data_IF_483243869947
#
_entry.id   IF_483243869947
#
_cell.length_a   1.000
_cell.length_b   1.000
_cell.length_c   1.000
_cell.angle_alpha   90.00
_cell.angle_beta   90.00
_cell.angle_gamma   90.00
#
_symmetry.space_group_name_H-M   'P 1'
#
loop_
_entity.id
_entity.type
_entity.pdbx_description
1 polymer ?
#
# COMPACT_ATOMS: atom_id res chain seq x y z
N UNK A 1 0.50 49.65 10.70
CA UNK A 1 -0.71 48.75 9.75
C UNK A 1 -1.81 49.73 10.45
N UNK A 2 -2.17 50.79 11.11
CA UNK A 2 -3.47 51.72 11.39
C UNK A 2 -4.49 51.67 10.91
N UNK A 3 -5.65 52.21 11.19
CA UNK A 3 -6.94 52.69 9.87
C UNK A 3 -6.52 52.80 8.81
N UNK A 4 -5.32 54.70 8.81
CA UNK A 4 -5.25 55.03 7.69
C UNK A 4 -4.24 54.74 6.73
N UNK A 5 -3.35 53.30 6.94
CA UNK A 5 -2.69 52.73 5.83
C UNK A 5 -2.47 51.16 6.34
N UNK A 6 -3.61 50.53 5.78
CA UNK A 6 -3.99 48.73 5.33
C UNK A 6 -3.59 48.75 4.15
N UNK A 7 -2.47 48.58 3.51
CA UNK A 7 -1.68 47.78 1.90
C UNK A 7 -2.04 46.32 2.59
N UNK A 8 -2.88 45.42 1.77
CA UNK A 8 -3.20 44.30 1.31
C UNK A 8 -4.63 43.76 2.19
N UNK A 9 -5.33 44.84 3.34
CA UNK A 9 -6.74 44.29 4.16
C UNK A 9 -6.21 43.95 5.25
N UNK A 10 -5.27 43.79 6.09
CA UNK A 10 -4.84 43.27 7.25
C UNK A 10 -4.64 44.04 8.15
N UNK A 11 -5.42 44.75 9.26
CA UNK A 11 -5.81 45.42 10.37
C UNK A 11 -4.92 44.71 11.75
N UNK A 12 -3.63 44.99 11.87
CA UNK A 12 -2.82 44.41 12.96
C UNK A 12 -3.25 45.51 14.23
N UNK A 13 -4.06 46.34 14.29
CA UNK A 13 -4.74 46.79 15.63
C UNK A 13 -5.89 46.47 15.85
N UNK A 14 -6.80 45.76 15.19
CA UNK A 14 -7.86 44.92 15.44
C UNK A 14 -7.77 43.63 15.65
N UNK A 15 -6.38 42.99 15.37
CA UNK A 15 -5.84 41.43 15.33
C UNK A 15 -5.51 40.95 16.72
N UNK A 16 -6.84 40.53 17.25
CA UNK A 16 -6.24 40.00 18.45
C UNK A 16 -5.46 38.80 18.71
N UNK A 17 -4.44 39.20 19.86
CA UNK A 17 -3.40 37.68 19.72
C UNK A 17 -4.36 36.62 20.25
N UNK A 18 -4.98 35.72 19.94
CA UNK A 18 -5.82 34.35 19.66
C UNK A 18 -4.61 33.53 18.93
N UNK A 19 -4.13 32.42 19.32
CA UNK A 19 -3.86 31.41 18.51
C UNK A 19 -4.13 29.62 18.75
N UNK A 20 -5.48 30.08 19.54
CA UNK A 20 -6.21 28.52 19.73
C UNK A 20 -7.40 28.79 18.43
N UNK A 21 -7.52 29.80 17.80
CA UNK A 21 -8.40 29.67 16.85
C UNK A 21 -7.84 29.56 15.28
N UNK A 22 -7.88 28.93 14.44
CA UNK A 22 -7.61 28.80 13.02
C UNK A 22 -7.21 29.69 12.73
N UNK A 23 -8.16 31.04 12.48
CA UNK A 23 -8.00 32.36 11.55
C UNK A 23 -7.13 33.12 12.08
N UNK A 24 -6.95 33.17 13.31
CA UNK A 24 -6.26 33.62 14.45
C UNK A 24 -4.27 32.80 14.09
N UNK A 25 -4.41 31.87 14.31
CA UNK A 25 -2.90 31.23 14.10
C UNK A 25 -2.46 30.92 12.57
N UNK A 26 -3.21 31.35 11.49
CA UNK A 26 -2.68 31.61 10.20
C UNK A 26 -2.63 33.09 9.91
N UNK A 27 -3.34 34.01 10.21
CA UNK A 27 -2.89 35.08 10.47
C UNK A 27 -1.64 35.55 11.21
N UNK A 28 -1.45 35.17 12.08
CA UNK A 28 -0.33 35.16 13.00
C UNK A 28 0.97 34.35 12.00
N UNK A 29 0.66 33.67 11.78
CA UNK A 29 1.87 32.76 11.19
C UNK A 29 2.16 33.70 9.36
N UNK A 30 0.89 34.10 8.80
CA UNK A 30 1.41 35.30 7.84
C UNK A 30 2.41 36.29 8.24
N UNK A 31 2.09 37.08 9.57
CA UNK A 31 3.11 37.76 10.01
C UNK A 31 4.22 37.61 10.24
N UNK A 32 4.31 36.47 11.30
CA UNK A 32 5.76 35.92 11.16
C UNK A 32 6.64 35.91 9.83
N UNK A 33 5.90 35.65 8.78
CA UNK A 33 6.57 34.68 7.47
C UNK A 33 7.02 36.26 6.84
N UNK A 34 5.92 37.72 6.65
CA UNK A 34 6.41 38.75 6.32
C UNK A 34 7.18 39.32 7.19
N UNK A 35 7.69 39.56 8.46
CA UNK A 35 8.36 39.69 8.99
C UNK A 35 9.85 39.56 8.86
N UNK A 36 9.80 37.96 8.71
CA UNK A 36 10.93 37.21 8.16
C UNK A 36 11.67 37.72 7.44
N UNK A 37 10.41 37.75 6.57
CA UNK A 37 11.60 37.98 4.77
C UNK A 37 11.12 39.29 4.68
N UNK A 38 11.27 40.35 5.32
CA UNK A 38 12.03 41.67 5.39
C UNK A 38 10.62 42.73 4.84
N UNK A 39 9.50 41.82 4.80
CA UNK A 39 8.22 42.56 3.42
C UNK A 39 7.45 43.61 5.15
N UNK A 40 7.94 43.35 6.09
CA UNK A 40 7.50 44.01 7.73
C UNK A 40 8.53 43.89 8.24
N UNK A 41 8.82 45.90 8.57
CA UNK A 41 7.84 47.06 8.43
C UNK A 41 8.51 47.31 7.57
N UNK A 42 7.69 48.12 6.68
CA UNK A 42 8.09 48.94 5.39
C UNK A 42 8.71 50.27 5.33
N UNK A 43 8.29 51.22 6.76
CA UNK A 43 9.51 52.25 6.93
C UNK A 43 10.58 51.36 8.48
N UNK A 44 11.81 51.06 8.25
CA UNK A 44 12.25 50.12 9.06
C UNK A 44 13.24 51.09 10.05
N UNK A 45 13.14 51.90 10.76
CA UNK A 45 14.16 52.66 11.37
C UNK A 45 14.48 51.01 12.89
N UNK A 46 13.80 49.78 12.69
CA UNK A 46 13.86 48.93 13.98
C UNK A 46 15.15 47.90 13.71
N UNK A 47 16.17 48.26 14.80
CA UNK A 47 17.61 47.02 14.80
C UNK A 47 17.46 45.83 15.00
N UNK A 48 18.38 45.22 13.60
CA UNK A 48 17.93 43.49 13.64
C UNK A 48 18.12 42.62 14.86
N UNK A 49 18.43 43.26 15.60
CA UNK A 49 18.14 42.70 16.78
C UNK A 49 16.96 42.13 17.68
N UNK A 50 15.96 43.58 17.67
CA UNK A 50 14.42 43.84 17.54
C UNK A 50 13.84 42.89 16.95
N UNK A 51 13.88 42.92 15.89
CA UNK A 51 12.77 41.80 14.59
C UNK A 51 13.35 40.20 14.77
N UNK A 52 14.93 40.16 15.23
CA UNK A 52 15.23 38.46 15.89
C UNK A 52 14.43 38.22 17.18
N UNK A 53 14.32 39.10 18.16
CA UNK A 53 13.71 39.35 19.23
C UNK A 53 12.17 39.06 18.97
N UNK A 54 11.48 39.48 18.01
CA UNK A 54 10.39 39.42 17.85
C UNK A 54 9.72 37.76 16.63
N UNK A 55 10.52 37.69 16.03
CA UNK A 55 10.59 36.34 15.51
C UNK A 55 10.95 35.21 16.66
N UNK A 56 11.73 35.17 17.32
CA UNK A 56 11.83 34.10 18.20
C UNK A 56 10.77 34.16 19.34
N UNK A 57 10.45 35.09 19.86
CA UNK A 57 9.19 35.26 20.85
C UNK A 57 8.05 34.73 20.14
N UNK A 58 7.24 34.97 18.92
CA UNK A 58 6.84 34.50 18.07
C UNK A 58 6.74 33.37 17.66
N UNK A 59 7.48 32.83 17.14
CA UNK A 59 8.06 31.25 16.62
C UNK A 59 7.70 30.39 17.74
N UNK A 60 7.95 30.76 19.24
CA UNK A 60 8.18 29.59 20.34
C UNK A 60 6.48 29.52 20.68
N UNK A 61 5.74 30.84 20.45
CA UNK A 61 3.78 30.54 20.78
C UNK A 61 3.42 29.83 19.75
N UNK A 62 3.89 30.43 18.40
CA UNK A 62 3.05 29.20 17.20
C UNK A 62 3.94 27.59 17.61
N UNK A 63 4.98 27.61 17.80
CA UNK A 63 5.10 25.95 17.65
C UNK A 63 4.69 25.78 19.38
N UNK A 64 4.31 26.16 20.23
CA UNK A 64 3.71 25.74 21.78
C UNK A 64 2.01 26.02 21.28
N UNK A 65 1.59 26.28 20.38
CA UNK A 65 -0.09 26.73 19.66
C UNK A 65 -0.48 25.34 18.84
N UNK A 66 0.53 25.23 17.82
CA UNK A 66 0.72 24.00 17.17
C UNK A 66 1.25 22.53 17.90
N UNK A 67 1.87 22.14 18.75
CA UNK A 67 2.25 20.96 19.44
C UNK A 67 0.91 20.79 20.17
N UNK A 68 0.44 22.17 20.75
CA UNK A 68 -1.26 21.33 21.35
C UNK A 68 -2.07 21.19 20.78
N UNK A 69 -2.43 21.23 19.54
CA UNK A 69 -2.94 20.90 18.61
C UNK A 69 -2.85 19.82 18.11
N UNK A 70 -1.61 19.46 17.56
CA UNK A 70 -1.58 18.34 17.31
C UNK A 70 -1.43 17.40 18.78
N UNK A 71 -1.18 17.28 19.87
CA UNK A 71 -1.66 16.63 20.66
C UNK A 71 -3.17 16.13 20.94
N UNK A 72 -3.72 17.22 20.51
CA UNK A 72 -5.04 17.08 21.00
C UNK A 72 -5.61 16.40 19.79
N UNK A 73 -5.24 16.45 18.93
CA UNK A 73 -6.32 15.94 17.72
C UNK A 73 -5.65 15.34 16.47
N UNK A 74 -4.36 15.14 16.82
CA UNK A 74 -3.19 14.27 15.64
C UNK A 74 -2.97 15.12 14.80
N UNK A 75 -1.28 14.83 14.27
CA UNK A 75 -0.82 15.45 13.19
C UNK A 75 -1.34 15.24 12.19
N UNK A 76 -2.40 14.87 11.73
CA UNK A 76 -3.11 14.94 10.32
C UNK A 76 -4.67 15.04 10.92
N UNK A 77 -5.15 15.92 10.10
CA UNK A 77 -6.87 16.29 10.66
C UNK A 77 -7.47 15.19 9.83
N UNK A 78 -8.59 14.19 10.71
CA UNK A 78 -9.36 13.04 10.62
C UNK A 78 -9.20 13.05 8.93
N UNK A 79 -9.15 11.74 8.29
CA UNK A 79 -9.04 11.46 6.89
C UNK A 79 -9.55 10.08 6.88
N UNK A 80 -10.24 9.79 6.30
CA UNK A 80 -10.66 8.42 5.65
C UNK A 80 -9.77 7.24 5.27
N UNK A 81 -10.16 6.02 5.27
CA UNK A 81 -8.87 5.34 5.15
C UNK A 81 -8.94 4.96 3.45
N UNK A 82 -7.89 4.78 3.00
CA UNK A 82 -7.57 4.62 1.75
C UNK A 82 -8.51 3.08 1.88
N UNK A 83 -8.47 2.62 0.34
CA UNK A 83 -9.33 1.23 -0.18
C UNK A 83 -8.58 0.08 -0.03
N UNK A 84 -7.15 0.61 0.04
CA UNK A 84 -6.06 -0.29 0.47
C UNK A 84 -5.88 -0.72 1.91
N UNK A 85 -5.72 0.27 2.68
CA UNK A 85 -5.77 0.60 4.24
C UNK A 85 -7.22 -0.14 4.59
N UNK A 86 -8.27 0.37 4.28
CA UNK A 86 -9.25 -0.14 4.47
C UNK A 86 -9.44 -1.62 4.41
N UNK A 87 -9.08 -2.12 3.46
CA UNK A 87 -9.11 -3.55 3.43
C UNK A 87 -8.01 -4.36 4.14
N UNK A 88 -6.89 -3.92 4.64
CA UNK A 88 -5.84 -4.38 5.17
C UNK A 88 -6.49 -4.14 6.92
N UNK A 89 -7.34 -3.00 7.44
CA UNK A 89 -7.95 -3.52 8.67
C UNK A 89 -8.61 -4.31 8.98
N UNK A 90 -9.30 -4.57 7.93
CA UNK A 90 -10.67 -5.06 7.74
C UNK A 90 -10.31 -6.68 7.96
N UNK A 91 -9.29 -7.33 7.16
CA UNK A 91 -8.60 -8.58 7.42
C UNK A 91 -8.49 -8.46 8.02
N UNK A 92 -7.74 -7.63 9.20
CA UNK A 92 -7.05 -7.89 10.40
C UNK A 92 -7.56 -8.11 11.85
N UNK A 93 -9.00 -6.87 11.57
CA UNK A 93 -9.64 -6.91 12.76
C UNK A 93 -11.02 -8.59 12.39
N UNK A 94 -10.77 -9.37 11.38
CA UNK A 94 -12.17 -10.06 10.92
C UNK A 94 -11.78 -11.11 10.86
N UNK A 95 -9.71 -11.11 10.47
CA UNK A 95 -9.60 -12.42 9.79
C UNK A 95 -9.79 -13.14 9.05
N UNK A 96 -10.50 -12.08 7.56
CA UNK A 96 -10.54 -12.61 6.17
C UNK A 96 -9.64 -12.14 5.44
N UNK A 97 -9.80 -12.71 4.29
CA UNK A 97 -8.47 -12.42 3.18
C UNK A 97 -9.62 -12.48 1.99
N UNK A 98 -10.67 -11.75 1.88
CA UNK A 98 -11.40 -11.54 0.59
C UNK A 98 -11.22 -10.02 -0.24
N UNK A 99 -11.29 -10.36 -1.32
CA UNK A 99 -10.54 -8.83 -2.22
C UNK A 99 -11.72 -7.92 -2.34
N UNK A 100 -11.62 -6.75 -1.28
CA UNK A 100 -12.65 -6.17 -0.74
C UNK A 100 -11.94 -4.32 -1.74
N UNK A 101 -10.79 -4.12 -2.12
CA UNK A 101 -9.90 -3.12 -2.64
C UNK A 101 -10.93 -2.65 -3.97
N UNK A 102 -10.99 -3.67 -4.71
CA UNK A 102 -11.98 -3.72 -6.17
C UNK A 102 -13.47 -3.63 -6.03
N UNK A 103 -13.72 -3.18 -5.02
CA UNK A 103 -15.15 -2.98 -4.83
C UNK A 103 -15.26 -1.82 -3.99
N UNK A 104 -14.34 -1.11 -3.69
CA UNK A 104 -14.03 -0.02 -3.55
C UNK A 104 -13.62 0.96 -4.73
N UNK A 105 -14.67 2.62 -4.78
CA UNK A 105 -13.99 3.69 -5.74
C UNK A 105 -12.69 3.86 -5.43
N UNK A 106 -12.15 3.94 -6.94
CA UNK A 106 -10.51 4.48 -6.89
C UNK A 106 -10.14 5.46 -6.07
N UNK A 107 -9.16 5.62 -5.14
CA UNK A 107 -8.70 7.02 -4.46
C UNK A 107 -8.10 8.00 -5.45
N UNK A 108 -8.38 8.94 -5.86
CA UNK A 108 -8.19 10.00 -6.04
C UNK A 108 -6.57 10.78 -5.61
N UNK A 109 -5.96 10.41 -6.64
CA UNK A 109 -4.25 10.80 -5.55
C UNK A 109 -3.96 12.19 -6.38
N UNK A 110 -3.80 12.69 -5.12
CA UNK A 110 -3.00 14.55 -5.06
C UNK A 110 -1.85 14.33 -5.34
N UNK A 111 -1.22 15.32 -5.96
CA UNK A 111 0.55 15.50 -6.29
C UNK A 111 1.12 14.17 -6.03
N UNK A 112 0.58 12.46 -6.40
CA UNK A 112 1.47 11.31 -6.41
C UNK A 112 0.84 10.65 -5.08
N UNK A 113 -0.02 11.73 -4.07
CA UNK A 113 -0.15 10.85 -2.88
C UNK A 113 -1.61 10.64 -2.91
N UNK A 114 -1.98 9.46 -1.83
CA UNK A 114 -3.43 9.04 -2.20
C UNK A 114 -4.42 9.43 -0.65
N UNK A 115 -3.15 10.27 0.56
CA UNK A 115 -2.93 9.75 2.03
C UNK A 115 -3.21 11.84 2.25
N UNK A 116 -3.39 12.16 1.47
CA UNK A 116 -3.68 13.85 1.57
C UNK A 116 -5.03 14.08 1.67
N UNK A 117 -5.73 14.13 2.70
CA UNK A 117 -6.86 14.35 3.72
C UNK A 117 -7.75 15.49 3.09
N UNK A 118 -7.46 16.59 2.42
CA UNK A 118 -8.15 17.44 1.75
C UNK A 118 -8.63 16.89 0.44
N UNK A 119 -8.35 15.69 0.04
CA UNK A 119 -8.36 15.61 -1.21
C UNK A 119 -9.39 13.97 -0.54
N UNK A 120 -9.75 13.67 -0.11
CA UNK A 120 -10.64 12.37 0.99
C UNK A 120 -11.88 12.79 1.31
N UNK A 121 -12.61 13.26 0.35
CA UNK A 121 -14.32 14.15 0.83
C UNK A 121 -15.24 12.75 0.49
N UNK A 122 -15.60 12.50 1.76
CA UNK A 122 -16.79 11.45 2.07
C UNK A 122 -17.76 11.88 1.38
N UNK A 123 -18.26 10.99 -0.18
CA UNK A 123 -19.17 11.25 -0.60
C UNK A 123 -20.39 10.42 -0.25
N UNK A 124 -22.18 10.58 -0.28
CA UNK A 124 -22.87 9.68 0.29
C UNK A 124 -22.60 8.04 -0.64
N UNK A 125 -22.53 8.38 -1.70
CA UNK A 125 -22.22 7.01 -2.78
C UNK A 125 -21.10 6.11 -2.08
N UNK A 126 -20.13 6.80 -2.05
CA UNK A 126 -18.55 5.98 -1.49
C UNK A 126 -19.11 5.46 0.22
N UNK A 127 -19.92 6.37 0.77
CA UNK A 127 -20.02 5.79 1.98
C UNK A 127 -21.25 4.45 1.56
N UNK A 128 -22.04 4.76 1.25
CA UNK A 128 -22.77 3.17 0.71
C UNK A 128 -21.90 2.02 0.57
N UNK A 129 -21.07 2.08 -0.45
CA UNK A 129 -20.16 1.04 -1.26
C UNK A 129 -19.88 1.17 0.41
N UNK A 130 -18.53 1.97 0.92
CA UNK A 130 -17.83 1.14 2.17
C UNK A 130 -18.97 0.27 3.25
N UNK A 131 -20.18 0.34 3.25
CA UNK A 131 -21.16 -0.50 4.14
C UNK A 131 -21.22 -1.67 3.21
N UNK A 132 -21.92 -1.65 2.12
CA UNK A 132 -21.54 -3.13 1.26
C UNK A 132 -20.54 -3.71 1.52
N UNK A 133 -19.44 -2.97 1.38
CA UNK A 133 -17.77 -4.19 1.92
C UNK A 133 -18.36 -4.33 2.78
N UNK A 134 -18.53 -3.57 3.91
CA UNK A 134 -18.18 -4.51 5.07
C UNK A 134 -19.49 -4.77 5.38
N UNK A 135 -20.87 -5.41 5.13
CA UNK A 135 -21.76 -6.36 4.82
C UNK A 135 -21.43 -7.66 4.66
N UNK A 136 -19.95 -7.39 3.11
CA UNK A 136 -19.65 -8.66 2.54
C UNK A 136 -18.20 -8.97 3.54
N UNK A 137 -17.56 -8.66 3.89
CA UNK A 137 -16.83 -8.95 4.85
C UNK A 137 -17.29 -9.26 6.17
N UNK A 138 -18.50 -8.85 6.97
CA UNK A 138 -18.35 -9.51 7.55
C UNK A 138 -19.27 -11.25 7.32
N UNK A 139 -20.20 -11.29 6.74
CA UNK A 139 -20.62 -12.27 5.90
C UNK A 139 -19.60 -13.51 5.91
N UNK A 140 -18.22 -12.78 4.77
CA UNK A 140 -17.51 -13.96 4.95
C UNK A 140 -16.74 -14.25 6.37
N UNK A 141 -16.54 -13.39 7.52
CA UNK A 141 -16.51 -13.71 8.86
C UNK A 141 -16.98 -14.57 9.45
N UNK A 142 -18.61 -14.20 9.26
CA UNK A 142 -19.41 -15.30 10.07
C UNK A 142 -19.34 -16.48 9.33
N UNK A 143 -19.50 -16.82 8.24
CA UNK A 143 -19.25 -18.28 7.32
C UNK A 143 -17.83 -19.03 7.73
N UNK A 144 -16.69 -18.14 7.69
CA UNK A 144 -15.80 -18.92 8.32
C UNK A 144 -16.02 -18.91 9.81
N UNK A 145 -16.08 -18.42 10.63
CA UNK A 145 -16.17 -18.28 12.09
C UNK A 145 -17.27 -19.90 11.91
N UNK A 146 -18.53 -20.03 11.56
CA UNK A 146 -19.47 -21.06 11.97
C UNK A 146 -18.78 -22.17 11.21
N UNK A 147 -18.54 -22.16 10.13
CA UNK A 147 -18.22 -23.50 9.21
C UNK A 147 -16.88 -24.07 9.09
N UNK A 148 -15.91 -23.21 9.50
CA UNK A 148 -14.82 -23.34 9.46
C UNK A 148 -14.22 -22.81 8.22
N UNK A 149 -12.79 -22.71 7.55
CA UNK A 149 -12.10 -22.34 6.83
C UNK A 149 -11.86 -24.15 5.96
N UNK A 150 -12.60 -23.51 4.51
CA UNK A 150 -12.46 -24.41 3.33
C UNK A 150 -11.01 -24.90 2.85
N UNK A 151 -11.21 -25.89 3.55
CA UNK A 151 -9.65 -26.79 3.16
C UNK A 151 -9.49 -27.55 1.99
N UNK A 152 -8.52 -26.60 0.96
CA UNK A 152 -8.07 -26.87 -0.51
C UNK A 152 -6.95 -27.36 -0.29
N UNK A 153 -6.74 -29.10 -0.94
CA UNK A 153 -5.49 -29.43 -0.99
C UNK A 153 -5.15 -30.49 -2.35
N UNK A 154 -4.30 -29.71 -3.24
CA UNK A 154 -4.21 -30.94 -4.34
C UNK A 154 -2.84 -31.03 -4.53
N UNK A 155 -2.60 -32.28 -5.00
CA UNK A 155 -1.25 -32.68 -5.07
C UNK A 155 -1.12 -32.77 -6.87
N UNK A 156 -0.07 -32.20 -7.40
CA UNK A 156 0.08 -32.14 -8.93
C UNK A 156 1.38 -32.93 -8.72
N UNK A 157 1.57 -34.63 -9.80
CA UNK A 157 2.26 -35.25 -10.24
C UNK A 157 3.11 -34.02 -11.33
N UNK A 158 4.59 -34.41 -11.52
CA UNK A 158 5.70 -34.12 -12.43
C UNK A 158 4.54 -33.94 -13.63
N UNK A 159 4.12 -35.49 -14.38
CA UNK A 159 3.36 -35.38 -15.36
C UNK A 159 2.13 -34.26 -15.26
N UNK A 160 1.44 -34.31 -14.22
CA UNK A 160 0.51 -33.32 -14.05
C UNK A 160 0.84 -32.09 -14.52
N UNK A 161 1.94 -31.54 -14.08
CA UNK A 161 2.53 -29.89 -14.44
C UNK A 161 2.86 -29.66 -15.76
N UNK A 162 2.96 -30.75 -16.64
CA UNK A 162 3.62 -30.90 -18.29
C UNK A 162 2.55 -31.05 -19.01
N UNK A 163 1.52 -31.23 -18.21
CA UNK A 163 0.02 -31.26 -19.42
C UNK A 163 -0.89 -30.77 -19.48
N UNK A 164 -1.25 -30.35 -20.72
CA UNK A 164 -2.25 -29.21 -20.72
C UNK A 164 -2.20 -28.21 -21.43
N UNK A 165 -0.36 -27.69 -21.50
CA UNK A 165 -0.17 -27.16 -22.27
C UNK A 165 -0.03 -27.18 -23.88
N UNK A 166 -1.36 -26.95 -25.04
CA UNK A 166 -1.57 -27.33 -25.68
C UNK A 166 -0.48 -28.22 -26.71
N UNK A 167 -1.35 -29.39 -27.64
CA UNK A 167 -0.05 -29.93 -28.59
C UNK A 167 0.93 -29.92 -29.61
N UNK A 168 1.12 -28.04 -29.71
CA UNK A 168 1.79 -27.46 -30.27
C UNK A 168 3.11 -26.68 -29.71
N UNK A 169 2.64 -26.65 -28.10
CA UNK A 169 3.85 -25.45 -27.70
C UNK A 169 4.63 -26.16 -27.13
N UNK A 170 6.20 -26.65 -27.76
CA UNK A 170 7.43 -26.75 -27.24
C UNK A 170 8.20 -25.69 -25.92
N UNK A 171 7.53 -25.21 -25.49
CA UNK A 171 8.49 -24.21 -24.75
C UNK A 171 7.43 -24.55 -22.68
N UNK A 172 6.78 -25.99 -22.79
CA UNK A 172 6.01 -26.36 -21.43
C UNK A 172 7.80 -27.57 -21.08
N UNK A 173 6.91 -27.34 -19.80
CA UNK A 173 7.65 -28.49 -19.25
C UNK A 173 7.72 -30.18 -19.66
N UNK A 174 8.71 -30.85 -20.03
CA UNK A 174 8.61 -32.27 -20.64
C UNK A 174 8.70 -33.15 -19.27
N UNK A 175 7.61 -34.10 -19.34
CA UNK A 175 7.58 -34.96 -18.42
C UNK A 175 8.83 -36.36 -18.78
N UNK A 176 9.47 -36.82 -17.97
CA UNK A 176 10.62 -37.95 -18.32
C UNK A 176 11.17 -38.04 -16.77
N UNK A 177 11.15 -39.83 -16.92
CA UNK A 177 11.86 -40.42 -15.47
C UNK A 177 10.88 -40.36 -14.27
N UNK A 178 9.79 -39.62 -14.46
CA UNK A 178 9.27 -39.51 -13.26
C UNK A 178 9.02 -38.01 -13.03
N UNK A 179 9.99 -36.84 -13.88
CA UNK A 179 9.99 -35.58 -13.17
C UNK A 179 9.37 -34.69 -14.72
N UNK A 180 9.89 -33.12 -13.82
CA UNK A 180 9.04 -32.28 -14.64
C UNK A 180 10.20 -31.27 -15.18
N UNK A 181 10.75 -31.52 -16.38
CA UNK A 181 11.70 -30.86 -16.95
C UNK A 181 11.57 -30.10 -17.89
N UNK A 182 11.82 -28.40 -16.84
CA UNK A 182 11.63 -27.18 -18.15
C UNK A 182 13.03 -26.73 -18.57
N UNK A 183 12.75 -26.97 -19.89
CA UNK A 183 14.63 -26.30 -20.96
C UNK A 183 14.76 -24.93 -20.91
N UNK A 184 16.18 -24.52 -20.68
CA UNK A 184 15.65 -23.14 -21.23
C UNK A 184 16.58 -22.85 -23.00
N UNK A 185 16.06 -22.17 -22.81
CA UNK A 185 14.86 -21.64 -24.65
C UNK A 185 15.28 -20.30 -24.92
N UNK A 186 16.17 -19.66 -25.74
CA UNK A 186 16.45 -18.52 -25.86
C UNK A 186 15.21 -17.44 -26.47
N UNK A 187 13.81 -18.01 -25.99
CA UNK A 187 12.31 -17.83 -26.28
C UNK A 187 11.85 -17.31 -25.21
N UNK A 188 10.61 -16.35 -25.63
CA UNK A 188 9.94 -15.85 -24.79
C UNK A 188 8.92 -16.76 -23.99
N UNK A 189 8.40 -16.58 -22.71
CA UNK A 189 7.79 -17.80 -22.30
C UNK A 189 7.75 -19.13 -22.14
N UNK A 190 9.38 -19.35 -22.13
CA UNK A 190 9.57 -21.06 -21.42
C UNK A 190 9.49 -21.45 -20.27
N UNK A 191 9.36 -22.14 -19.85
CA UNK A 191 9.24 -23.35 -18.91
C UNK A 191 7.71 -23.34 -17.77
N UNK A 192 6.92 -22.71 -18.75
CA UNK A 192 5.47 -22.41 -18.22
C UNK A 192 4.59 -23.41 -17.82
N UNK A 193 4.35 -23.48 -16.64
CA UNK A 193 3.31 -24.85 -16.12
C UNK A 193 2.25 -24.26 -16.61
N UNK A 194 1.07 -25.57 -16.32
CA UNK A 194 0.11 -25.50 -16.59
C UNK A 194 -0.53 -24.37 -15.36
N UNK A 195 -1.52 -23.66 -15.85
CA UNK A 195 -2.06 -23.06 -14.49
C UNK A 195 -3.48 -23.79 -14.06
N UNK A 196 -3.15 -23.80 -12.84
CA UNK A 196 -3.83 -24.47 -11.63
C UNK A 196 -5.45 -23.02 -11.36
N UNK A 197 -6.32 -23.68 -10.78
CA UNK A 197 -7.53 -23.08 -10.74
C UNK A 197 -8.19 -23.72 -9.05
N UNK A 198 -7.66 -22.77 -8.73
CA UNK A 198 -8.17 -22.81 -7.26
C UNK A 198 -9.74 -22.18 -7.08
N UNK A 199 -10.48 -23.49 -6.47
CA UNK A 199 -11.71 -22.99 -5.91
C UNK A 199 -12.67 -21.88 -5.35
N UNK A 200 -11.95 -20.89 -4.46
CA UNK A 200 -12.15 -20.19 -3.62
C UNK A 200 -11.27 -19.29 -3.74
N UNK A 201 -11.23 -17.70 -2.73
CA UNK A 201 -10.18 -16.47 -2.90
C UNK A 201 -9.91 -17.01 -1.29
N UNK A 202 -8.48 -16.76 -1.02
CA UNK A 202 -7.76 -16.82 0.08
C UNK A 202 -6.02 -16.86 -0.40
N UNK A 203 -5.97 -17.28 1.01
CA UNK A 203 -3.91 -17.87 1.22
C UNK A 203 -4.03 -19.19 0.79
N UNK A 204 -2.83 -19.26 -0.14
CA UNK A 204 -2.59 -20.67 -0.59
C UNK A 204 -1.36 -21.04 0.21
N UNK A 205 -0.97 -22.25 0.73
CA UNK A 205 0.62 -22.72 0.73
C UNK A 205 0.89 -23.40 -0.21
N UNK A 206 1.90 -22.70 -1.25
CA UNK A 206 2.38 -23.96 -2.41
C UNK A 206 3.66 -24.47 -1.99
N UNK A 207 4.06 -25.97 -2.12
CA UNK A 207 5.03 -26.29 -1.57
C UNK A 207 5.53 -27.41 -3.08
N UNK A 208 6.80 -27.07 -3.35
CA UNK A 208 7.30 -27.43 -4.32
C UNK A 208 8.31 -28.38 -4.16
N UNK A 209 8.38 -29.69 -4.45
CA UNK A 209 9.11 -30.37 -3.67
C UNK A 209 10.18 -31.42 -4.88
N UNK A 210 11.51 -31.57 -4.18
CA UNK A 210 12.96 -32.00 -5.04
C UNK A 210 13.28 -30.52 -6.13
N UNK A 211 12.91 -29.68 -6.27
CA UNK A 211 13.58 -29.17 -7.05
C UNK A 211 14.91 -28.51 -6.90
N UNK A 212 15.85 -28.96 -8.52
CA UNK A 212 17.12 -29.01 -8.83
C UNK A 212 17.36 -28.37 -10.32
N UNK A 213 18.76 -28.01 -10.42
CA UNK A 213 18.88 -27.75 -11.69
C UNK A 213 19.65 -28.84 -11.85
N UNK A 214 19.47 -29.31 -13.30
CA UNK A 214 20.36 -30.23 -13.96
C UNK A 214 21.67 -29.52 -14.73
N UNK A 215 22.88 -30.47 -14.14
CA UNK A 215 24.31 -29.92 -15.07
C UNK A 215 24.33 -28.25 -14.46
N UNK A 216 23.89 -27.79 -13.54
CA UNK A 216 24.01 -26.35 -13.11
C UNK A 216 26.42 -26.20 -13.23
N UNK A 217 26.05 -24.68 -13.86
CA UNK A 217 27.06 -24.22 -13.83
C UNK A 217 27.40 -24.06 -12.10
N UNK A 218 28.80 -23.27 -11.89
CA UNK A 218 29.23 -22.90 -10.79
C UNK A 218 28.13 -21.75 -10.00
N UNK A 219 27.72 -22.28 -9.21
CA UNK A 219 26.32 -21.37 -8.13
C UNK A 219 25.18 -21.77 -9.15
N UNK A 220 24.96 -22.40 -9.48
CA UNK A 220 23.63 -22.90 -10.17
C UNK A 220 22.12 -22.77 -9.65
N UNK A 221 21.51 -21.84 -10.01
CA UNK A 221 20.06 -21.76 -8.59
C UNK A 221 19.26 -22.13 -10.04
N UNK A 222 18.02 -22.93 -9.40
CA UNK A 222 16.34 -22.54 -10.16
C UNK A 222 15.79 -21.64 -9.67
N UNK A 223 15.86 -20.52 -10.42
CA UNK A 223 14.46 -19.54 -9.93
C UNK A 223 13.57 -19.87 -10.98
N UNK A 224 12.37 -18.76 -10.43
CA UNK A 224 10.98 -19.20 -10.77
C UNK A 224 10.26 -17.92 -10.75
N UNK A 225 9.11 -17.34 -11.48
CA UNK A 225 7.93 -16.76 -11.45
C UNK A 225 6.82 -17.47 -11.19
N UNK A 226 6.25 -16.98 -10.03
CA UNK A 226 4.91 -17.72 -9.73
C UNK A 226 3.87 -16.38 -9.92
N UNK A 227 2.77 -17.00 -10.38
CA UNK A 227 2.06 -15.61 -11.09
C UNK A 227 0.37 -16.21 -10.21
N UNK A 228 -0.41 -15.14 -9.73
CA UNK A 228 -1.86 -14.98 -9.47
C UNK A 228 -2.81 -14.34 -10.31
N UNK A 229 -3.83 -14.54 -10.19
CA UNK A 229 -4.79 -13.56 -10.36
C UNK A 229 -6.07 -13.98 -11.42
N UNK A 230 -7.32 -13.69 -11.43
CA UNK A 230 -8.55 -13.87 -11.46
C UNK A 230 -8.27 -14.15 -13.51
N UNK A 231 -7.23 -13.50 -14.80
CA UNK A 231 -7.36 -13.78 -15.79
C UNK A 231 -6.02 -13.58 -16.14
N UNK A 232 -5.31 -14.26 -17.25
CA UNK A 232 -3.94 -14.35 -18.01
C UNK A 232 -3.40 -13.37 -18.09
N UNK A 233 -3.96 -12.07 -17.59
CA UNK A 233 -3.20 -11.00 -18.24
C UNK A 233 -3.08 -9.95 -17.20
N UNK A 234 -3.53 -9.95 -15.95
CA UNK A 234 -4.18 -9.36 -14.76
C UNK A 234 -2.98 -9.74 -13.73
N UNK A 235 -2.27 -10.94 -14.12
CA UNK A 235 -1.54 -11.74 -13.02
C UNK A 235 -0.33 -10.61 -12.17
N UNK A 236 -0.50 -10.41 -10.87
CA UNK A 236 0.96 -9.96 -10.54
C UNK A 236 1.99 -11.18 -9.96
N UNK A 237 3.07 -10.42 -10.33
CA UNK A 237 4.61 -11.15 -10.32
C UNK A 237 5.39 -11.49 -9.04
N UNK A 238 5.93 -13.06 -8.42
CA UNK A 238 6.54 -12.90 -7.63
C UNK A 238 7.54 -13.41 -8.04
N UNK A 239 8.53 -13.08 -8.19
CA UNK A 239 9.93 -13.24 -8.22
C UNK A 239 10.78 -14.10 -7.34
N UNK A 240 11.00 -15.32 -7.50
CA UNK A 240 11.29 -16.21 -6.52
C UNK A 240 12.14 -17.55 -6.25
N UNK A 241 13.66 -17.25 -5.39
CA UNK A 241 14.47 -18.44 -5.44
C UNK A 241 14.18 -19.75 -4.97
N UNK A 242 13.95 -21.06 -6.24
CA UNK A 242 13.62 -22.17 -5.81
C UNK A 242 14.80 -23.13 -4.96
N UNK A 243 15.82 -22.81 -4.83
CA UNK A 243 16.92 -23.92 -4.62
C UNK A 243 17.74 -22.80 -3.17
N UNK A 244 17.92 -23.37 -1.96
CA UNK A 244 18.59 -22.79 -0.82
C UNK A 244 20.02 -22.36 -1.45
N UNK A 245 20.91 -21.31 -1.13
CA UNK A 245 22.29 -21.64 -1.37
C UNK A 245 23.49 -22.09 -0.88
N UNK A 246 23.20 -23.36 -0.64
CA UNK A 246 24.15 -24.14 0.23
C UNK A 246 23.58 -25.79 -0.16
N UNK A 247 24.20 -26.81 -0.86
CA UNK A 247 23.90 -28.23 -1.12
C UNK A 247 24.16 -28.36 0.23
N UNK A 248 22.25 -29.27 0.62
CA UNK A 248 22.02 -30.10 1.16
C UNK A 248 20.72 -31.24 0.58
N UNK A 249 20.75 -32.38 0.24
CA UNK A 249 20.15 -33.01 -0.21
C UNK A 249 19.16 -33.73 0.73
N UNK A 250 18.41 -33.07 0.95
CA UNK A 250 17.64 -34.02 2.47
C UNK A 250 16.12 -32.64 2.57
N UNK A 251 15.09 -33.31 1.77
CA UNK A 251 13.38 -32.99 2.02
C UNK A 251 13.42 -31.40 2.02
N UNK A 252 14.32 -30.27 1.54
CA UNK A 252 13.45 -28.78 2.25
C UNK A 252 12.85 -28.91 0.90
N UNK A 253 11.44 -29.08 1.24
CA UNK A 253 10.45 -28.28 0.28
C UNK A 253 10.04 -26.71 0.24
N UNK A 254 10.57 -26.70 -0.60
CA UNK A 254 10.36 -24.79 -1.21
C UNK A 254 9.04 -24.30 -0.79
N UNK A 255 8.80 -23.64 0.22
CA UNK A 255 7.23 -23.38 0.82
C UNK A 255 7.43 -21.86 0.47
N UNK A 256 6.19 -21.45 -0.62
CA UNK A 256 5.33 -19.75 -0.43
C UNK A 256 3.96 -19.98 -0.01
N UNK A 257 3.46 -19.29 0.40
CA UNK A 257 2.35 -18.84 0.99
C UNK A 257 2.11 -17.52 -0.26
N UNK A 258 0.93 -17.84 -0.82
CA UNK A 258 0.99 -16.57 -1.93
C UNK A 258 -1.06 -16.37 -1.62
N UNK A 259 -1.10 -15.14 -2.24
CA UNK A 259 -2.95 -14.89 -1.74
C UNK A 259 -3.31 -14.95 -3.31
N UNK A 260 -4.75 -15.89 -3.46
CA UNK A 260 -5.20 -15.95 -4.41
C UNK A 260 -6.43 -15.18 -4.82
N UNK A 261 -6.66 -14.29 -5.40
CA UNK A 261 -8.14 -13.74 -5.63
C UNK A 261 -8.83 -13.85 -6.92
N UNK A 262 -10.04 -14.42 -7.36
CA UNK A 262 -10.92 -14.90 -8.32
C UNK A 262 -11.64 -13.57 -8.76
#
# INVERSE_FOLDING_TARGET
HGQDNSEAGLNLTELAFDLDTPQGFESWRRVYERVRDGEMPPESDLGANETDAFLKGLNRRLMESDSRDIADRGRVRGRRLTRTEYEHTIHSLLGIDLPLQDQLPEDTAMHGFETVADSQQLSHHLLARYLDVADRALAEAFDRALNGDVKYAADFSPRRLAQGIGRRNYRGPESRDGESISWPIYLAFYGRMRSIRVPEDGWYRITLHDVRAVNPANGGTVWGTLRSGVTAFTWKRVLWKLTPSSATPSAAGCNLLLRVGL
#
